data_IF_182157486196
#
_entry.id   IF_182157486196
#
_cell.length_a   1.000
_cell.length_b   1.000
_cell.length_c   1.000
_cell.angle_alpha   90.00
_cell.angle_beta   90.00
_cell.angle_gamma   90.00
#
_symmetry.space_group_name_H-M   'P 1'
#
loop_
_entity.id
_entity.type
_entity.pdbx_description
1 polymer ?
#
# COMPACT_ATOMS: atom_id res chain seq x y z
N UNK A 1 18.66 34.87 -48.68
CA UNK A 1 17.41 34.72 -49.90
C UNK A 1 16.09 34.34 -49.90
N UNK A 2 15.31 35.11 -49.17
CA UNK A 2 13.56 34.83 -49.71
C UNK A 2 13.78 35.25 -51.24
N UNK A 3 12.65 34.88 -51.64
CA UNK A 3 10.79 34.96 -51.26
C UNK A 3 10.09 34.37 -52.21
N UNK A 4 8.75 34.00 -51.23
CA UNK A 4 8.03 33.52 -51.93
C UNK A 4 7.47 32.66 -53.43
N UNK A 5 6.38 31.59 -52.55
CA UNK A 5 5.24 30.82 -53.67
C UNK A 5 4.50 30.66 -52.51
N UNK A 6 2.75 30.84 -52.28
CA UNK A 6 2.12 31.72 -53.51
C UNK A 6 0.42 31.11 -52.70
N UNK A 7 -0.45 32.57 -52.56
CA UNK A 7 -1.43 32.52 -52.20
C UNK A 7 -2.55 32.15 -53.02
N UNK A 8 -3.74 30.95 -52.64
CA UNK A 8 -4.77 31.29 -52.92
C UNK A 8 -5.94 31.14 -52.08
N UNK A 9 -6.55 31.56 -51.51
CA UNK A 9 -8.13 32.31 -51.47
C UNK A 9 -9.15 31.01 -51.72
N UNK A 10 -9.71 31.25 -50.40
CA UNK A 10 -11.52 31.34 -50.64
C UNK A 10 -12.24 30.02 -51.38
N UNK A 11 -13.42 29.65 -50.75
CA UNK A 11 -14.35 29.20 -50.83
C UNK A 11 -15.45 28.51 -49.27
N UNK A 12 -16.62 29.09 -49.32
CA UNK A 12 -17.46 29.06 -48.08
C UNK A 12 -18.53 27.81 -48.18
N UNK A 13 -18.89 27.01 -46.83
CA UNK A 13 -19.94 26.71 -46.42
C UNK A 13 -21.19 25.92 -47.67
N UNK A 14 -22.04 24.76 -47.02
CA UNK A 14 -22.39 24.68 -45.70
C UNK A 14 -23.13 23.57 -45.10
N UNK A 15 -23.35 22.87 -44.11
CA UNK A 15 -23.92 21.88 -43.33
C UNK A 15 -24.55 20.92 -43.74
N UNK A 16 -24.49 19.66 -42.94
CA UNK A 16 -25.52 18.70 -42.34
C UNK A 16 -24.77 17.58 -41.86
N UNK A 17 -24.55 16.94 -40.20
CA UNK A 17 -25.65 16.89 -39.28
C UNK A 17 -25.37 16.07 -38.43
N UNK A 18 -26.11 15.47 -37.65
CA UNK A 18 -26.16 14.60 -36.87
C UNK A 18 -25.22 14.24 -35.50
N UNK A 19 -25.26 14.79 -34.66
CA UNK A 19 -26.16 13.93 -33.21
C UNK A 19 -25.52 12.85 -32.72
N UNK A 20 -25.46 12.45 -30.93
CA UNK A 20 -25.14 11.15 -30.57
C UNK A 20 -23.40 11.79 -30.02
N UNK A 21 -23.22 12.57 -29.19
CA UNK A 21 -23.56 12.04 -27.89
C UNK A 21 -23.28 10.13 -27.53
N UNK A 22 -21.60 9.95 -27.78
CA UNK A 22 -21.41 9.09 -26.97
C UNK A 22 -19.90 9.38 -26.63
N UNK A 23 -19.61 10.38 -25.57
CA UNK A 23 -18.85 10.29 -24.66
C UNK A 23 -18.79 9.43 -23.72
N UNK A 24 -18.61 7.91 -24.33
CA UNK A 24 -18.61 6.88 -23.29
C UNK A 24 -17.04 7.48 -22.19
N UNK A 25 -17.61 8.00 -20.98
CA UNK A 25 -17.31 7.93 -19.76
C UNK A 25 -16.59 6.74 -19.70
N UNK A 26 -15.31 5.60 -19.90
CA UNK A 26 -15.27 4.58 -19.20
C UNK A 26 -14.98 4.34 -17.62
N UNK A 27 -15.70 3.91 -17.09
CA UNK A 27 -15.27 3.41 -15.83
C UNK A 27 -13.87 3.92 -15.24
N UNK A 28 -13.81 4.53 -14.92
CA UNK A 28 -12.61 5.37 -13.85
C UNK A 28 -12.43 3.55 -13.71
N UNK A 29 -10.72 2.96 -13.36
CA UNK A 29 -10.90 1.81 -12.46
C UNK A 29 -11.24 2.39 -10.91
N UNK A 30 -12.07 1.99 -10.16
CA UNK A 30 -12.05 2.23 -9.11
C UNK A 30 -11.26 1.09 -8.15
N UNK A 31 -9.73 2.16 -8.30
CA UNK A 31 -8.78 1.81 -7.24
C UNK A 31 -9.44 1.63 -5.95
N UNK A 32 -8.41 0.51 -5.20
CA UNK A 32 -8.34 0.20 -3.56
C UNK A 32 -8.75 1.80 -3.15
N UNK A 33 -9.93 1.64 -2.70
CA UNK A 33 -10.47 2.61 -2.02
C UNK A 33 -9.62 2.91 -0.34
N UNK A 34 -9.10 4.07 -0.09
CA UNK A 34 -8.68 3.98 1.06
C UNK A 34 -8.96 4.61 2.38
N UNK A 35 -9.59 4.14 3.15
CA UNK A 35 -9.78 4.77 4.34
C UNK A 35 -8.92 5.25 5.56
N UNK A 36 -9.23 5.84 6.17
CA UNK A 36 -8.50 6.05 7.43
C UNK A 36 -8.42 4.82 8.35
N UNK A 37 -7.88 4.44 9.13
CA UNK A 37 -7.70 3.55 10.08
C UNK A 37 -8.38 4.23 11.29
N UNK A 38 -9.34 4.05 11.59
CA UNK A 38 -10.21 4.67 13.17
C UNK A 38 -9.08 3.96 14.14
N UNK A 39 -9.20 5.79 14.74
CA UNK A 39 -8.09 5.49 16.18
C UNK A 39 -8.07 4.44 17.17
N UNK A 40 -9.65 3.84 17.34
CA UNK A 40 -10.06 2.44 18.51
C UNK A 40 -9.58 1.66 17.54
N UNK A 41 -9.53 1.29 16.71
CA UNK A 41 -9.18 -0.48 16.08
C UNK A 41 -7.68 0.00 15.71
N UNK A 42 -6.86 0.80 15.60
CA UNK A 42 -5.22 1.39 15.89
C UNK A 42 -4.64 1.04 17.16
N UNK A 43 -5.08 1.26 18.06
CA UNK A 43 -5.06 1.25 19.36
C UNK A 43 -5.21 -0.42 19.92
N UNK A 44 -6.46 -0.82 19.14
CA UNK A 44 -6.62 -2.21 19.92
C UNK A 44 -5.54 -3.34 18.93
N UNK A 45 -4.91 -2.92 17.41
CA UNK A 45 -4.12 -3.93 16.79
C UNK A 45 -2.74 -3.01 17.77
N UNK A 46 -2.63 -2.23 18.37
CA UNK A 46 -0.98 -1.89 18.44
C UNK A 46 -1.15 -2.42 19.90
N UNK A 47 -2.62 -2.74 21.08
CA UNK A 47 -1.79 -3.58 22.04
C UNK A 47 -1.71 -5.16 22.27
N UNK A 48 -2.60 -5.60 20.38
CA UNK A 48 -2.48 -7.14 20.40
C UNK A 48 -0.87 -7.42 20.00
N UNK A 49 -0.47 -6.39 19.04
CA UNK A 49 1.19 -6.48 18.75
C UNK A 49 1.89 -6.57 19.72
N UNK A 50 1.55 -5.51 20.87
CA UNK A 50 2.87 -5.31 21.92
C UNK A 50 2.40 -6.52 22.68
N UNK A 51 1.02 -6.93 22.67
CA UNK A 51 1.12 -8.80 23.99
C UNK A 51 1.82 -9.88 23.00
N UNK A 52 2.07 -9.50 21.98
CA UNK A 52 2.55 -10.75 20.94
C UNK A 52 4.02 -10.60 21.03
N UNK A 53 4.58 -9.44 20.86
CA UNK A 53 6.42 -9.17 21.43
C UNK A 53 6.31 -9.81 22.31
N UNK A 54 5.70 -9.48 23.32
CA UNK A 54 5.77 -9.71 24.79
C UNK A 54 5.88 -11.61 24.61
N UNK A 55 5.09 -12.16 24.34
CA UNK A 55 5.28 -13.79 24.47
C UNK A 55 5.92 -13.95 23.76
N UNK A 56 6.36 -13.37 22.20
CA UNK A 56 7.94 -14.05 21.37
C UNK A 56 9.35 -13.67 22.28
N UNK A 57 9.39 -13.00 23.01
CA UNK A 57 10.49 -12.46 24.09
C UNK A 57 10.92 -13.16 25.10
N UNK A 58 9.44 -13.62 25.59
CA UNK A 58 9.53 -14.92 26.70
C UNK A 58 9.49 -15.93 26.38
N UNK A 59 8.82 -16.43 25.46
CA UNK A 59 9.81 -17.82 24.91
C UNK A 59 11.02 -18.09 24.07
N UNK A 60 11.36 -16.67 23.85
CA UNK A 60 13.05 -16.15 23.28
C UNK A 60 14.15 -16.89 24.70
N UNK A 61 13.29 -16.21 25.36
CA UNK A 61 14.55 -16.65 27.28
C UNK A 61 14.21 -17.87 27.35
N UNK A 62 13.14 -18.33 27.44
CA UNK A 62 13.49 -19.93 27.82
C UNK A 62 14.31 -20.74 27.09
N UNK A 63 14.38 -20.22 25.82
CA UNK A 63 15.71 -21.29 25.48
C UNK A 63 16.89 -21.46 26.09
N UNK A 64 16.79 -22.75 26.17
CA UNK A 64 18.04 -23.38 27.01
C UNK A 64 19.36 -23.19 26.55
N UNK A 65 20.18 -22.68 26.86
CA UNK A 65 21.66 -21.82 26.64
C UNK A 65 22.70 -23.57 26.50
N UNK A 66 22.24 -24.44 27.11
CA UNK A 66 23.21 -25.60 27.21
C UNK A 66 23.81 -26.34 25.98
N UNK A 67 22.98 -26.42 25.04
CA UNK A 67 23.40 -27.10 23.78
C UNK A 67 23.04 -26.74 22.74
N UNK A 68 23.62 -26.09 21.78
CA UNK A 68 22.96 -25.68 20.24
C UNK A 68 23.18 -26.81 19.44
N UNK A 69 21.87 -27.17 19.15
CA UNK A 69 21.61 -28.10 17.97
C UNK A 69 21.29 -27.45 16.37
N UNK A 70 21.50 -27.80 15.53
CA UNK A 70 21.13 -26.93 14.76
C UNK A 70 19.13 -26.89 14.55
N UNK A 71 18.66 -27.86 15.67
CA UNK A 71 17.12 -27.44 15.82
C UNK A 71 16.68 -26.68 16.46
N UNK A 72 17.97 -25.92 17.56
CA UNK A 72 17.63 -24.87 18.08
C UNK A 72 17.93 -23.72 17.63
N UNK A 73 19.13 -23.57 16.98
CA UNK A 73 19.51 -22.49 15.80
C UNK A 73 18.76 -22.19 15.26
N UNK A 74 17.84 -23.08 14.21
CA UNK A 74 16.51 -22.96 13.31
C UNK A 74 15.24 -22.20 14.53
N UNK A 75 15.11 -22.46 15.34
CA UNK A 75 14.26 -22.00 16.05
C UNK A 75 14.42 -20.80 16.79
N UNK A 76 15.55 -20.35 17.33
CA UNK A 76 15.95 -19.22 17.26
C UNK A 76 16.07 -18.19 16.36
N UNK A 77 16.12 -18.55 14.98
CA UNK A 77 16.39 -17.72 13.88
C UNK A 77 14.85 -17.24 14.00
N UNK A 78 13.71 -18.31 14.15
CA UNK A 78 12.58 -18.02 13.10
C UNK A 78 11.95 -17.20 14.35
N UNK A 79 12.24 -17.24 15.66
CA UNK A 79 11.59 -16.27 17.24
C UNK A 79 12.23 -15.27 16.65
N UNK A 80 13.73 -14.68 16.61
CA UNK A 80 13.86 -13.71 16.16
C UNK A 80 13.96 -12.61 14.60
N UNK A 81 13.18 -13.39 13.87
CA UNK A 81 12.81 -13.06 12.73
C UNK A 81 11.11 -12.42 12.82
N UNK A 82 10.43 -13.43 13.48
CA UNK A 82 9.01 -13.14 14.10
C UNK A 82 8.69 -11.79 15.30
N UNK A 83 9.75 -11.46 16.01
CA UNK A 83 10.01 -10.56 16.92
C UNK A 83 10.15 -9.17 15.73
N UNK A 84 11.04 -9.27 15.15
CA UNK A 84 11.14 -8.51 13.56
C UNK A 84 10.13 -7.92 12.78
N UNK A 85 9.67 -8.81 12.71
CA UNK A 85 8.43 -8.39 11.50
C UNK A 85 7.62 -7.75 12.67
N UNK A 86 6.74 -8.52 13.78
CA UNK A 86 5.74 -7.84 14.89
C UNK A 86 6.79 -6.38 15.40
N UNK A 87 7.95 -6.14 15.19
CA UNK A 87 8.38 -4.46 15.60
C UNK A 87 7.86 -3.90 14.86
N UNK A 88 8.10 -4.13 13.15
CA UNK A 88 8.08 -3.76 12.26
C UNK A 88 6.64 -3.03 11.77
N UNK A 89 5.62 -3.75 12.25
CA UNK A 89 4.02 -3.90 12.30
C UNK A 89 4.32 -2.76 13.43
N UNK A 90 4.51 -2.77 14.53
CA UNK A 90 4.42 -1.74 15.55
C UNK A 90 4.61 -0.72 14.72
N UNK A 91 5.67 -0.36 14.06
CA UNK A 91 6.33 0.91 14.00
C UNK A 91 5.71 1.47 12.70
N UNK A 92 4.53 0.38 11.79
CA UNK A 92 3.80 0.84 11.16
C UNK A 92 1.98 1.67 11.54
N UNK A 93 1.97 1.17 12.74
CA UNK A 93 1.16 1.35 13.36
C UNK A 93 1.01 2.36 14.43
N UNK A 94 2.15 3.02 14.60
CA UNK A 94 2.40 3.76 15.58
C UNK A 94 1.97 5.24 14.99
N UNK A 95 2.31 5.58 13.97
CA UNK A 95 1.82 6.33 13.03
C UNK A 95 0.12 6.09 12.80
N UNK A 96 -0.27 7.83 12.83
CA UNK A 96 -1.45 7.97 12.76
C UNK A 96 -2.14 8.16 11.40
N UNK A 97 -1.77 7.66 10.07
CA UNK A 97 -1.74 8.06 9.50
C UNK A 97 -1.62 6.85 8.12
N UNK A 98 -2.14 5.64 8.32
CA UNK A 98 -2.70 4.99 7.70
C UNK A 98 -3.79 4.75 7.28
N UNK A 99 -3.60 3.96 5.91
CA UNK A 99 -4.50 3.78 4.91
C UNK A 99 -4.75 2.85 4.86
N UNK A 100 -6.19 2.36 4.86
CA UNK A 100 -6.49 0.93 4.87
C UNK A 100 -7.13 1.08 3.52
N UNK A 101 -6.83 -0.46 2.84
CA UNK A 101 -7.85 -0.68 1.44
C UNK A 101 -8.98 -1.25 2.20
N UNK A 102 -10.20 -0.73 1.73
CA UNK A 102 -11.84 -1.15 1.56
C UNK A 102 -12.28 -1.59 0.45
#
# INVERSE_FOLDING_TARGET
PTIASQARVAATQPRRGGAARDAQEAPEPVGPQYAPLPEEDRVEILDSLRAQRDRLCRDFGKMSLCVDTLGKINRKLALENEIKAVEADIRKFENPNILIVI
#
